data_IF_859742819369
#
_entry.id   IF_859742819369
#
_cell.length_a   1.000
_cell.length_b   1.000
_cell.length_c   1.000
_cell.angle_alpha   90.00
_cell.angle_beta   90.00
_cell.angle_gamma   90.00
#
_symmetry.space_group_name_H-M   'P 1'
#
loop_
_entity.id
_entity.type
_entity.pdbx_description
1 polymer ?
#
# COMPACT_ATOMS: atom_id res chain seq x y z
N UNK A 1 71.27 45.23 -48.09
CA UNK A 1 70.31 44.57 -47.98
C UNK A 1 70.22 43.78 -46.49
N UNK A 2 70.42 44.67 -45.35
CA UNK A 2 69.93 44.07 -43.92
C UNK A 2 69.33 44.74 -42.83
N UNK A 3 68.64 45.68 -43.16
CA UNK A 3 67.71 46.96 -42.35
C UNK A 3 66.01 46.37 -42.46
N UNK A 4 65.98 45.31 -43.32
CA UNK A 4 64.50 44.76 -43.08
C UNK A 4 64.17 44.09 -42.22
N UNK A 5 64.91 42.86 -41.68
CA UNK A 5 64.55 41.80 -40.97
C UNK A 5 64.50 41.76 -39.26
N UNK A 6 65.37 43.50 -39.23
CA UNK A 6 65.44 43.77 -37.98
C UNK A 6 63.82 44.33 -37.56
N UNK A 7 62.76 44.90 -38.15
CA UNK A 7 61.37 45.71 -38.38
C UNK A 7 60.47 44.52 -38.10
N UNK A 8 60.40 43.29 -39.03
CA UNK A 8 59.59 42.21 -38.49
C UNK A 8 59.64 41.40 -37.23
N UNK A 9 60.74 41.79 -36.63
CA UNK A 9 61.15 41.07 -35.04
C UNK A 9 60.53 41.55 -34.18
N UNK A 10 60.34 43.43 -34.03
CA UNK A 10 59.55 44.08 -33.22
C UNK A 10 58.14 44.25 -33.22
N UNK A 11 57.69 43.57 -34.51
CA UNK A 11 55.99 43.44 -34.44
C UNK A 11 55.46 42.37 -33.83
N UNK A 12 56.11 41.48 -33.67
CA UNK A 12 55.95 39.74 -32.96
C UNK A 12 56.16 39.85 -31.37
N UNK A 13 56.16 40.95 -31.08
CA UNK A 13 56.31 40.63 -29.24
C UNK A 13 54.50 41.10 -29.64
N UNK A 14 53.46 39.84 -29.49
CA UNK A 14 52.13 40.06 -29.09
C UNK A 14 52.53 40.61 -27.63
N UNK A 15 52.26 41.06 -26.92
CA UNK A 15 51.54 41.56 -25.54
C UNK A 15 50.80 40.30 -25.26
N UNK A 16 51.70 39.31 -24.67
CA UNK A 16 50.36 38.32 -23.84
C UNK A 16 49.75 39.13 -22.75
N UNK A 17 48.21 39.45 -23.15
CA UNK A 17 47.50 40.39 -21.93
C UNK A 17 47.45 39.27 -21.16
N UNK A 18 47.64 39.88 -19.76
CA UNK A 18 47.71 38.73 -18.36
C UNK A 18 46.16 38.45 -18.50
N UNK A 19 45.98 37.03 -18.64
CA UNK A 19 44.94 36.07 -18.37
C UNK A 19 44.67 37.01 -17.00
N UNK A 20 43.60 37.67 -16.71
CA UNK A 20 43.16 37.74 -15.16
C UNK A 20 42.46 36.66 -15.06
N UNK A 21 42.91 35.60 -14.15
CA UNK A 21 42.11 34.83 -13.67
C UNK A 21 40.90 35.39 -12.48
N UNK A 22 39.86 35.10 -13.03
CA UNK A 22 38.96 36.04 -12.14
C UNK A 22 38.88 34.51 -10.89
N UNK A 23 39.38 35.28 -10.11
CA UNK A 23 38.85 34.23 -8.84
C UNK A 23 37.50 34.20 -8.70
N UNK A 24 37.07 33.16 -8.81
CA UNK A 24 35.70 32.38 -8.74
C UNK A 24 35.93 32.97 -7.68
N UNK A 25 34.60 33.79 -6.61
CA UNK A 25 34.42 33.89 -5.44
C UNK A 25 34.02 33.08 -5.03
N UNK A 26 33.95 31.92 -4.29
CA UNK A 26 33.47 30.88 -3.81
C UNK A 26 32.17 31.56 -2.41
N UNK A 27 31.39 31.64 -3.14
CA UNK A 27 30.45 32.44 -2.90
C UNK A 27 29.78 31.42 -1.37
N UNK A 28 30.05 31.30 -0.50
CA UNK A 28 30.21 30.88 1.05
C UNK A 28 28.11 30.83 1.06
N UNK A 29 28.13 29.44 1.49
CA UNK A 29 26.53 30.23 2.31
C UNK A 29 26.50 30.97 3.15
N UNK A 30 25.45 32.03 3.22
CA UNK A 30 24.66 32.77 3.78
C UNK A 30 24.07 31.95 5.41
N UNK A 31 24.12 32.36 6.49
CA UNK A 31 23.57 31.94 7.45
C UNK A 31 22.16 31.26 7.39
N UNK A 32 21.95 32.87 6.70
CA UNK A 32 20.10 32.56 6.30
C UNK A 32 19.59 31.45 5.88
N UNK A 33 20.43 31.22 4.53
CA UNK A 33 20.34 29.87 3.50
C UNK A 33 20.66 28.40 4.37
N UNK A 34 21.43 28.69 5.12
CA UNK A 34 21.31 27.56 6.18
C UNK A 34 20.01 26.90 6.83
N UNK A 35 19.56 28.42 7.72
CA UNK A 35 18.25 28.40 8.59
C UNK A 35 17.37 27.86 7.88
N UNK A 36 17.26 28.61 6.34
CA UNK A 36 16.11 28.23 5.14
C UNK A 36 16.13 26.21 5.06
N UNK A 37 17.68 26.41 4.67
CA UNK A 37 17.48 24.87 4.23
C UNK A 37 17.40 23.70 5.65
N UNK A 38 17.39 24.27 6.29
CA UNK A 38 17.15 23.50 7.55
C UNK A 38 15.75 23.32 8.00
N UNK A 39 15.12 24.46 8.09
CA UNK A 39 13.57 24.89 8.10
C UNK A 39 13.04 23.73 7.11
N UNK A 40 13.09 24.25 5.97
CA UNK A 40 12.32 23.13 4.61
C UNK A 40 12.90 21.56 5.05
N UNK A 41 14.24 21.51 5.12
CA UNK A 41 14.09 19.56 5.56
C UNK A 41 13.52 19.02 6.67
N UNK A 42 13.22 19.74 7.83
CA UNK A 42 12.58 19.66 8.77
C UNK A 42 11.40 19.52 7.98
N UNK A 43 10.42 19.84 7.18
CA UNK A 43 9.13 19.71 7.05
C UNK A 43 9.25 18.47 6.36
N UNK A 44 10.01 18.63 5.30
CA UNK A 44 9.82 17.51 3.98
C UNK A 44 10.19 15.94 4.82
N UNK A 45 11.13 15.88 5.84
CA UNK A 45 11.61 14.85 7.19
C UNK A 45 10.52 14.12 7.61
N UNK A 46 9.46 15.33 8.24
CA UNK A 46 8.28 15.05 8.84
C UNK A 46 6.98 14.30 7.99
N UNK A 47 7.22 15.42 6.98
CA UNK A 47 5.75 14.40 5.83
C UNK A 47 6.07 13.50 5.64
N UNK A 48 7.87 12.86 5.22
CA UNK A 48 8.46 11.44 5.22
C UNK A 48 7.77 10.38 5.66
N UNK A 49 8.29 10.78 7.03
CA UNK A 49 7.86 9.80 8.00
C UNK A 49 6.37 9.92 8.25
N UNK A 50 5.23 10.74 8.26
CA UNK A 50 4.19 10.43 8.44
C UNK A 50 4.07 9.57 7.13
N UNK A 51 3.89 9.43 5.85
CA UNK A 51 3.97 8.70 5.15
C UNK A 51 4.05 7.43 5.05
N UNK A 52 5.33 6.59 5.64
CA UNK A 52 6.14 5.43 6.18
C UNK A 52 5.33 4.88 7.46
N UNK A 53 4.52 5.75 7.96
CA UNK A 53 3.92 5.78 8.81
C UNK A 53 2.42 4.98 8.98
N UNK A 54 1.46 5.53 7.56
CA UNK A 54 0.39 5.37 7.03
C UNK A 54 0.44 3.63 6.54
N UNK A 55 1.62 3.75 5.59
CA UNK A 55 2.01 2.93 4.69
C UNK A 55 2.13 1.46 5.88
N UNK A 56 2.93 1.11 6.72
CA UNK A 56 2.56 0.52 7.50
C UNK A 56 1.56 -0.44 8.30
N UNK A 57 0.40 1.21 8.52
CA UNK A 57 -0.94 0.88 9.15
C UNK A 57 -1.75 -0.02 8.09
N UNK A 58 -1.90 0.76 6.78
CA UNK A 58 -2.52 0.28 5.69
C UNK A 58 -1.63 -1.46 5.03
N UNK A 59 -0.73 -1.90 5.47
CA UNK A 59 -0.34 -2.99 5.21
C UNK A 59 -0.61 -3.85 6.36
N UNK A 60 -0.77 -3.51 7.97
CA UNK A 60 -1.30 -4.29 9.02
C UNK A 60 -2.71 -4.34 8.62
N UNK A 61 -4.03 -3.28 8.29
CA UNK A 61 -5.23 -3.69 7.99
C UNK A 61 -5.46 -4.45 6.78
N UNK A 62 -4.28 -4.60 5.67
CA UNK A 62 -4.47 -5.67 4.71
C UNK A 62 -4.50 -7.06 4.65
N UNK A 63 -3.40 -7.35 5.94
CA UNK A 63 -3.01 -8.56 6.37
C UNK A 63 -4.15 -9.11 7.06
N UNK A 64 -5.18 -8.34 7.50
CA UNK A 64 -6.25 -8.94 8.48
C UNK A 64 -7.29 -8.75 7.50
N UNK A 65 -7.54 -8.11 6.51
CA UNK A 65 -8.30 -8.27 5.49
C UNK A 65 -8.36 -9.24 5.07
N UNK A 66 -7.18 -9.94 4.52
CA UNK A 66 -6.53 -10.79 3.95
C UNK A 66 -7.05 -12.33 4.79
N UNK A 67 -6.46 -12.16 6.03
CA UNK A 67 -7.01 -13.50 6.83
C UNK A 67 -8.38 -13.66 7.26
N UNK A 68 -9.25 -12.68 7.19
CA UNK A 68 -10.80 -12.66 6.87
C UNK A 68 -11.09 -13.27 6.09
N UNK A 69 -10.85 -12.71 4.45
CA UNK A 69 -10.78 -13.43 3.22
C UNK A 69 -11.02 -14.70 3.32
N UNK A 70 -9.42 -15.38 3.62
CA UNK A 70 -9.18 -16.83 3.52
C UNK A 70 -10.37 -17.24 4.56
N UNK A 71 -10.34 -17.33 5.64
CA UNK A 71 -11.44 -17.96 6.84
C UNK A 71 -12.83 -18.10 6.21
N UNK A 72 -13.81 -16.80 5.03
CA UNK A 72 -14.54 -16.76 4.51
C UNK A 72 -14.66 -17.91 3.70
N UNK A 73 -13.31 -18.06 2.36
CA UNK A 73 -13.26 -18.97 2.06
C UNK A 73 -13.19 -20.22 2.28
N UNK A 74 -12.70 -20.87 3.21
CA UNK A 74 -12.30 -22.19 3.96
C UNK A 74 -13.75 -22.23 4.27
N UNK A 75 -14.52 -21.35 5.00
CA UNK A 75 -15.99 -21.72 5.28
C UNK A 75 -16.92 -22.37 3.64
N UNK A 76 -17.03 -21.12 3.15
CA UNK A 76 -17.34 -21.56 1.41
C UNK A 76 -17.42 -22.82 1.31
N UNK A 77 -15.84 -23.14 0.79
CA UNK A 77 -15.58 -24.47 0.52
C UNK A 77 -16.03 -25.57 1.06
N UNK A 78 -16.06 -25.67 2.78
CA UNK A 78 -16.25 -26.50 3.94
C UNK A 78 -17.98 -26.37 3.08
N UNK A 79 -18.60 -25.43 3.32
CA UNK A 79 -20.20 -25.19 3.11
C UNK A 79 -20.38 -26.22 1.41
N UNK A 80 -19.84 -25.83 0.31
CA UNK A 80 -20.24 -26.40 -0.49
C UNK A 80 -19.44 -28.29 -0.78
N UNK A 81 -18.80 -28.64 -0.11
CA UNK A 81 -18.62 -29.62 -0.05
C UNK A 81 -19.99 -30.76 1.19
N UNK A 82 -20.70 -29.90 1.81
CA UNK A 82 -21.99 -30.25 2.44
C UNK A 82 -23.04 -31.09 1.54
N UNK A 83 -24.05 -31.75 2.26
CA UNK A 83 -25.28 -32.25 1.38
C UNK A 83 -26.36 -30.53 2.14
N UNK A 84 -27.19 -30.59 1.32
CA UNK A 84 -28.17 -29.67 1.19
C UNK A 84 -28.84 -29.67 2.32
N UNK A 85 -29.19 -30.71 2.85
CA UNK A 85 -29.85 -30.71 4.25
C UNK A 85 -29.24 -30.63 5.48
N UNK A 86 -28.01 -30.90 5.15
CA UNK A 86 -26.76 -30.31 6.60
C UNK A 86 -26.55 -29.07 6.19
N UNK A 87 -26.50 -28.77 5.30
CA UNK A 87 -26.36 -26.65 4.89
C UNK A 87 -27.52 -26.29 6.23
N UNK A 88 -28.84 -26.80 6.14
CA UNK A 88 -30.30 -26.08 6.76
C UNK A 88 -30.34 -26.46 8.06
N UNK A 89 -29.51 -26.85 8.68
CA UNK A 89 -28.89 -27.64 10.34
C UNK A 89 -27.75 -26.93 10.80
N UNK A 90 -26.94 -26.59 9.84
CA UNK A 90 -25.99 -26.07 10.89
C UNK A 90 -26.11 -24.83 11.60
N UNK A 91 -25.08 -24.73 12.31
CA UNK A 91 -24.77 -23.78 13.17
C UNK A 91 -24.24 -22.39 12.33
N UNK A 92 -24.74 -21.60 13.07
CA UNK A 92 -25.28 -19.69 12.50
C UNK A 92 -23.83 -18.79 12.48
N UNK A 93 -22.67 -19.61 13.94
CA UNK A 93 -21.16 -19.34 14.21
C UNK A 93 -20.44 -20.15 13.96
N UNK A 94 -19.25 -19.99 13.35
CA UNK A 94 -18.24 -21.09 12.65
C UNK A 94 -16.73 -20.09 13.24
N UNK A 95 -15.96 -20.58 13.44
CA UNK A 95 -14.57 -20.32 13.83
C UNK A 95 -13.34 -21.29 13.70
N UNK A 96 -12.73 -20.76 13.34
CA UNK A 96 -10.87 -21.17 12.98
C UNK A 96 -9.61 -20.99 13.50
N UNK A 97 -9.04 -21.85 13.39
CA UNK A 97 -7.55 -21.58 13.92
C UNK A 97 -6.54 -19.60 13.40
N UNK A 98 -7.34 -19.27 12.12
CA UNK A 98 -6.88 -18.12 11.59
C UNK A 98 -7.48 -17.21 12.32
N UNK A 99 -8.59 -17.31 13.28
CA UNK A 99 -9.20 -16.14 14.25
C UNK A 99 -8.21 -15.69 15.00
N UNK A 100 -7.22 -16.50 15.73
CA UNK A 100 -5.97 -15.92 16.85
C UNK A 100 -5.31 -14.88 16.16
N UNK A 101 -5.20 -14.48 15.03
CA UNK A 101 -5.03 -13.35 14.27
C UNK A 101 -5.73 -11.40 14.55
N UNK A 102 -6.47 -12.14 14.27
CA UNK A 102 -8.00 -11.13 14.49
C UNK A 102 -7.97 -11.37 15.75
N UNK A 103 -8.41 -9.71 16.52
CA UNK A 103 -8.84 -9.12 17.96
C UNK A 103 -10.60 -9.04 17.69
N UNK A 104 -10.89 -9.94 19.01
CA UNK A 104 -12.57 -9.93 18.95
C UNK A 104 -13.19 -10.53 17.90
N UNK A 105 -12.51 -11.97 17.13
CA UNK A 105 -13.22 -12.19 15.72
C UNK A 105 -14.15 -12.78 16.06
N UNK A 106 -15.21 -12.63 14.98
CA UNK A 106 -16.34 -13.81 15.05
C UNK A 106 -17.02 -13.98 13.86
N UNK A 107 -17.37 -15.51 13.31
CA UNK A 107 -17.34 -16.07 12.04
C UNK A 107 -18.81 -15.98 12.06
N UNK A 108 -20.21 -15.32 11.23
CA UNK A 108 -21.30 -16.02 11.64
C UNK A 108 -21.63 -15.94 9.96
N UNK A 109 -22.57 -17.07 10.01
CA UNK A 109 -23.19 -17.47 8.86
C UNK A 109 -24.72 -17.73 9.15
N UNK A 110 -25.25 -16.94 7.85
CA UNK A 110 -26.69 -16.43 7.91
C UNK A 110 -27.04 -17.10 6.82
N UNK A 111 -28.28 -17.86 6.79
CA UNK A 111 -28.87 -18.45 5.83
C UNK A 111 -30.52 -17.64 5.56
N UNK A 112 -30.68 -17.12 4.51
CA UNK A 112 -31.91 -16.50 4.02
C UNK A 112 -32.67 -16.97 2.66
N UNK A 113 -33.87 -17.09 3.08
CA UNK A 113 -34.65 -17.65 1.73
C UNK A 113 -34.37 -16.46 0.68
N UNK A 114 -34.40 -16.83 -0.57
CA UNK A 114 -34.12 -16.23 -1.53
C UNK A 114 -35.52 -16.64 -2.51
N UNK A 115 -35.72 -16.11 -4.08
CA UNK A 115 -37.01 -16.53 -4.85
C UNK A 115 -37.37 -17.81 -5.07
N UNK A 116 -37.90 -18.36 -4.32
CA UNK A 116 -38.80 -19.50 -4.61
C UNK A 116 -37.73 -20.64 -3.00
N UNK A 117 -38.62 -21.51 -2.89
CA UNK A 117 -38.40 -22.56 -1.97
C UNK A 117 -37.37 -23.38 -1.58
N UNK A 118 -36.47 -23.36 -3.12
CA UNK A 118 -35.53 -24.16 -3.37
C UNK A 118 -33.98 -23.57 -3.20
N UNK A 119 -33.94 -22.41 -3.18
CA UNK A 119 -32.72 -21.27 -3.77
C UNK A 119 -32.63 -20.52 -2.22
N UNK A 120 -31.48 -20.77 -1.43
CA UNK A 120 -31.43 -20.08 -0.31
C UNK A 120 -29.94 -19.09 -0.31
N UNK A 121 -30.34 -17.89 -0.09
CA UNK A 121 -29.04 -16.98 -0.11
C UNK A 121 -28.42 -17.33 1.20
N UNK A 122 -26.77 -17.71 1.02
CA UNK A 122 -25.51 -17.79 1.86
C UNK A 122 -25.26 -16.53 2.72
N UNK A 123 -24.72 -15.75 3.42
CA UNK A 123 -24.39 -15.09 3.92
C UNK A 123 -23.07 -15.05 4.70
N UNK A 124 -22.08 -15.35 4.46
CA UNK A 124 -20.15 -15.82 5.54
C UNK A 124 -19.98 -14.48 5.90
N UNK A 125 -19.85 -14.28 7.05
CA UNK A 125 -18.92 -13.01 7.00
C UNK A 125 -17.92 -13.57 8.13
N UNK A 126 -17.11 -12.21 7.85
CA UNK A 126 -16.16 -12.36 9.56
C UNK A 126 -16.11 -10.95 10.15
N UNK A 127 -16.44 -11.17 10.92
CA UNK A 127 -16.11 -9.39 12.29
C UNK A 127 -15.22 -9.49 12.94
N UNK A 128 -14.25 -8.59 13.22
CA UNK A 128 -12.77 -8.21 13.68
C UNK A 128 -12.93 -6.85 13.95
N UNK A 129 -12.33 -6.40 15.47
CA UNK A 129 -11.39 -5.61 15.94
C UNK A 129 -10.02 -4.75 15.44
N UNK A 130 -9.65 -3.73 14.39
CA UNK A 130 -8.60 -3.29 14.43
C UNK A 130 -8.67 -1.73 14.75
N UNK A 131 -7.63 -1.69 15.81
CA UNK A 131 -7.71 -0.36 16.45
C UNK A 131 -9.06 0.45 17.32
N UNK A 132 -9.60 -0.18 18.26
CA UNK A 132 -10.80 -0.33 18.22
C UNK A 132 -11.93 0.57 17.42
N UNK A 133 -11.76 -0.03 16.16
CA UNK A 133 -12.99 0.12 14.96
C UNK A 133 -13.13 -1.13 14.80
N UNK A 134 -14.67 -1.37 14.50
CA UNK A 134 -15.38 -2.81 14.12
C UNK A 134 -14.86 -2.86 12.51
N UNK A 135 -14.32 -4.28 12.22
CA UNK A 135 -14.23 -4.31 10.63
C UNK A 135 -15.33 -5.40 10.61
N UNK A 136 -15.70 -5.66 9.35
CA UNK A 136 -16.48 -6.49 8.71
C UNK A 136 -16.34 -6.97 7.55
N UNK A 137 -15.99 -8.57 7.05
CA UNK A 137 -16.03 -8.49 5.68
C UNK A 137 -16.93 -9.98 5.15
N UNK A 138 -18.27 -9.56 4.26
CA UNK A 138 -18.89 -10.83 3.89
C UNK A 138 -18.56 -11.10 2.71
N UNK A 139 -18.97 -12.35 2.25
CA UNK A 139 -19.28 -12.86 0.62
C UNK A 139 -21.03 -13.58 0.87
N UNK A 140 -20.98 -13.38 0.06
CA UNK A 140 -22.74 -13.67 -0.50
C UNK A 140 -22.72 -14.98 -1.74
N UNK A 141 -23.23 -15.72 -1.27
CA UNK A 141 -23.27 -16.70 -2.10
C UNK A 141 -24.83 -17.76 -2.52
N UNK A 142 -25.04 -18.53 -3.21
CA UNK A 142 -26.54 -18.94 -3.46
C UNK A 142 -26.03 -20.62 -3.29
N UNK A 143 -26.96 -21.37 -2.68
CA UNK A 143 -27.12 -22.39 -2.57
C UNK A 143 -28.48 -23.39 -3.14
N UNK A 144 -28.77 -23.83 -4.00
CA UNK A 144 -29.94 -24.70 -4.29
C UNK A 144 -29.91 -26.27 -4.10
N UNK A 145 -31.45 -26.77 -4.12
CA UNK A 145 -31.04 -28.21 -3.94
C UNK A 145 -30.62 -29.11 -4.48
N UNK A 146 -30.98 -28.78 -5.81
CA UNK A 146 -30.65 -29.38 -6.71
C UNK A 146 -28.92 -29.53 -7.57
N UNK A 147 -28.10 -28.81 -6.62
CA UNK A 147 -26.96 -28.20 -7.52
C UNK A 147 -26.75 -27.50 -8.77
N UNK A 148 -25.61 -27.17 -9.15
CA UNK A 148 -25.35 -26.45 -10.15
C UNK A 148 -25.37 -27.60 -11.27
N UNK A 149 -25.16 -29.11 -11.20
CA UNK A 149 -25.02 -30.20 -12.07
C UNK A 149 -26.08 -31.34 -11.50
N UNK A 150 -27.22 -30.90 -12.49
CA UNK A 150 -27.48 -32.40 -12.46
C UNK A 150 -27.04 -33.40 -13.77
N UNK A 151 -26.24 -34.32 -13.03
CA UNK A 151 -26.32 -35.67 -14.13
C UNK A 151 -27.56 -35.82 -14.26
#
# INVERSE_FOLDING_TARGET
MRRGKMILLKLMKRRKRPVVKRKEKEAGFTMVEVLITILLFTVVLTALLSCIIQGFDILLRMKQETIATQSIQKELEFIRNMNYNDILTMDSSFTNGSFSYLENSNGIINLEDSVGAEIKKLTVSVAWTYRGRQMRKEVVTYVTKNGINKK
#
